data_IF_208075404680
#
_entry.id   IF_208075404680
#
_cell.length_a   1.000
_cell.length_b   1.000
_cell.length_c   1.000
_cell.angle_alpha   90.00
_cell.angle_beta   90.00
_cell.angle_gamma   90.00
#
_symmetry.space_group_name_H-M   'P 1'
#
loop_
_entity.id
_entity.type
_entity.pdbx_description
1 polymer ?
#
# COMPACT_ATOMS: atom_id res chain seq x y z
N UNK A 1 24.54 -39.04 45.00
CA UNK A 1 23.93 -40.24 44.92
C UNK A 1 23.12 -40.93 44.21
N UNK A 2 23.68 -41.82 43.03
CA UNK A 2 23.09 -42.31 41.88
C UNK A 2 22.91 -41.77 40.66
N UNK A 3 22.29 -41.28 39.70
CA UNK A 3 22.79 -42.75 38.53
C UNK A 3 22.42 -42.07 37.52
N UNK A 4 22.76 -41.96 36.39
CA UNK A 4 23.75 -43.14 35.47
C UNK A 4 23.13 -43.22 33.83
N UNK A 5 24.06 -43.82 32.87
CA UNK A 5 24.07 -44.35 31.65
C UNK A 5 24.13 -43.40 30.17
N UNK A 6 25.14 -43.08 29.92
CA UNK A 6 25.30 -42.67 28.13
C UNK A 6 25.91 -44.40 27.91
N UNK A 7 24.95 -44.55 26.60
CA UNK A 7 26.09 -45.56 26.13
C UNK A 7 26.02 -45.27 24.65
N UNK A 8 27.17 -45.61 24.27
CA UNK A 8 27.70 -45.64 22.61
C UNK A 8 27.89 -46.34 22.09
N UNK A 9 26.90 -46.69 20.99
CA UNK A 9 28.16 -47.41 19.58
C UNK A 9 27.73 -46.74 18.40
N UNK A 10 29.03 -47.52 17.32
CA UNK A 10 30.35 -47.22 17.06
C UNK A 10 31.14 -47.26 15.64
N UNK A 11 31.98 -47.15 15.58
CA UNK A 11 33.02 -47.40 13.88
C UNK A 11 33.20 -46.24 13.10
N UNK A 12 34.49 -45.85 12.74
CA UNK A 12 35.42 -46.95 12.16
C UNK A 12 36.20 -45.10 11.44
N UNK A 13 37.83 -45.23 11.28
CA UNK A 13 38.79 -46.22 11.42
C UNK A 13 40.15 -45.54 11.30
N UNK A 14 41.12 -44.79 11.25
CA UNK A 14 42.28 -44.46 10.70
C UNK A 14 42.53 -44.36 9.46
N UNK A 15 44.03 -43.69 8.64
CA UNK A 15 44.91 -43.15 9.56
C UNK A 15 46.61 -43.10 8.15
N UNK A 16 47.33 -42.20 8.82
CA UNK A 16 48.39 -42.25 8.12
C UNK A 16 48.62 -41.06 6.62
N UNK A 17 49.25 -40.04 6.63
CA UNK A 17 50.95 -39.81 6.33
C UNK A 17 51.39 -40.76 5.19
N UNK A 18 52.15 -40.03 4.06
CA UNK A 18 53.65 -39.20 4.27
C UNK A 18 53.73 -39.26 2.00
N UNK A 19 53.98 -38.15 2.45
CA UNK A 19 55.47 -37.02 1.15
C UNK A 19 55.16 -37.52 -0.29
N UNK A 20 55.32 -36.40 -0.78
CA UNK A 20 57.09 -36.54 -1.74
C UNK A 20 56.58 -34.99 -2.54
N UNK A 21 58.07 -34.67 -2.66
CA UNK A 21 58.53 -33.28 -3.61
C UNK A 21 59.55 -33.50 -4.35
N UNK A 22 59.20 -33.53 -5.75
CA UNK A 22 60.38 -33.52 -7.18
C UNK A 22 60.33 -32.25 -7.66
N UNK A 23 61.34 -31.57 -7.80
CA UNK A 23 61.42 -30.17 -8.68
C UNK A 23 62.00 -30.95 -10.15
N UNK A 24 61.34 -30.04 -11.17
CA UNK A 24 62.05 -30.34 -12.77
C UNK A 24 61.96 -28.74 -13.39
N UNK A 25 63.20 -27.87 -13.03
CA UNK A 25 63.63 -27.04 -14.13
C UNK A 25 62.92 -26.41 -15.42
N UNK A 26 62.63 -25.61 -15.88
CA UNK A 26 63.24 -24.96 -17.33
C UNK A 26 63.17 -24.04 -17.41
N UNK A 27 64.18 -22.66 -17.99
CA UNK A 27 64.42 -21.81 -18.22
C UNK A 27 63.65 -20.67 -18.96
N UNK A 28 64.36 -19.79 -18.48
CA UNK A 28 63.60 -18.22 -18.69
C UNK A 28 63.67 -17.88 -20.04
N UNK A 29 62.62 -17.25 -20.74
CA UNK A 29 63.25 -15.90 -22.06
C UNK A 29 62.52 -14.61 -21.89
N UNK A 30 63.23 -13.82 -21.96
CA UNK A 30 62.15 -12.45 -21.77
C UNK A 30 61.84 -11.68 -22.58
N UNK A 31 60.59 -10.95 -22.39
CA UNK A 31 60.13 -9.73 -23.35
C UNK A 31 60.15 -10.23 -24.90
N UNK A 32 58.98 -9.31 -25.58
CA UNK A 32 58.66 -7.92 -25.42
C UNK A 32 56.84 -8.26 -25.26
N UNK A 33 56.63 -6.70 -24.45
CA UNK A 33 55.36 -6.10 -24.50
C UNK A 33 54.66 -5.97 -25.84
N UNK A 34 53.46 -6.85 -26.41
CA UNK A 34 52.52 -5.91 -27.15
C UNK A 34 51.48 -5.37 -26.82
N UNK A 35 51.00 -4.02 -26.47
CA UNK A 35 50.14 -3.24 -26.86
C UNK A 35 49.08 -3.85 -28.12
N UNK A 36 48.03 -4.62 -27.94
CA UNK A 36 47.67 -4.59 -28.97
C UNK A 36 45.78 -5.17 -28.89
N UNK A 37 44.97 -4.15 -29.08
CA UNK A 37 43.56 -4.40 -29.33
C UNK A 37 43.04 -4.83 -28.00
N UNK A 38 42.90 -3.89 -27.18
CA UNK A 38 41.22 -3.75 -26.12
C UNK A 38 39.98 -3.88 -27.70
N UNK A 39 39.64 -5.07 -27.96
CA UNK A 39 39.09 -5.34 -28.79
C UNK A 39 37.55 -5.08 -28.60
N UNK A 40 37.18 -3.57 -29.49
CA UNK A 40 35.66 -2.97 -29.29
C UNK A 40 34.31 -4.21 -29.97
N UNK A 41 34.13 -5.02 -28.76
CA UNK A 41 32.75 -5.57 -28.63
C UNK A 41 31.62 -4.49 -28.57
N UNK A 42 31.72 -3.29 -29.27
CA UNK A 42 30.83 -2.21 -29.40
C UNK A 42 29.74 -2.54 -30.25
N UNK A 43 28.43 -3.26 -29.17
CA UNK A 43 27.01 -3.68 -30.19
C UNK A 43 26.25 -3.65 -28.91
N UNK A 44 26.49 -4.29 -27.97
CA UNK A 44 25.05 -4.46 -27.10
C UNK A 44 25.24 -3.91 -25.45
N UNK A 45 26.10 -2.59 -25.68
CA UNK A 45 27.08 -2.61 -23.92
C UNK A 45 25.65 -1.42 -23.41
N UNK A 46 25.02 -1.69 -21.68
CA UNK A 46 24.21 -0.28 -21.38
C UNK A 46 25.12 0.54 -21.38
N UNK A 47 24.78 2.30 -21.39
CA UNK A 47 25.67 2.68 -21.05
C UNK A 47 25.09 3.64 -19.41
N UNK A 48 26.39 3.21 -18.62
CA UNK A 48 25.76 4.32 -16.92
C UNK A 48 25.31 5.48 -16.78
N UNK A 49 24.14 6.04 -16.98
CA UNK A 49 23.55 7.31 -16.38
C UNK A 49 23.89 8.41 -15.95
N UNK A 50 25.06 7.82 -15.06
CA UNK A 50 25.73 8.54 -13.83
C UNK A 50 27.37 8.90 -14.52
N UNK A 51 28.11 8.00 -15.29
CA UNK A 51 29.28 8.28 -15.55
C UNK A 51 29.86 8.07 -17.08
N UNK A 52 28.39 8.01 -17.88
CA UNK A 52 28.54 7.52 -19.27
C UNK A 52 29.50 6.09 -19.74
N UNK A 53 30.31 5.53 -18.83
CA UNK A 53 30.69 4.46 -18.87
C UNK A 53 29.57 3.22 -19.66
N UNK A 54 30.28 2.84 -20.77
CA UNK A 54 29.48 1.41 -21.61
C UNK A 54 29.48 0.67 -20.54
N UNK A 55 28.82 -0.30 -20.05
CA UNK A 55 28.91 -1.96 -19.26
C UNK A 55 28.19 -3.08 -20.15
N UNK A 56 28.30 -4.54 -19.49
CA UNK A 56 27.47 -5.66 -20.06
C UNK A 56 26.22 -5.24 -20.16
N UNK A 57 25.06 -5.82 -21.15
CA UNK A 57 23.87 -5.03 -20.99
C UNK A 57 22.91 -5.53 -19.51
N UNK A 58 23.26 -6.76 -19.06
CA UNK A 58 22.75 -7.24 -17.80
C UNK A 58 23.11 -6.45 -16.38
N UNK A 59 24.27 -5.58 -16.77
CA UNK A 59 25.33 -5.11 -15.44
C UNK A 59 24.16 -4.25 -14.72
N UNK A 60 23.73 -4.93 -12.76
CA UNK A 60 23.21 -4.33 -12.30
C UNK A 60 23.41 -2.73 -11.35
N UNK A 61 24.93 -2.91 -12.46
CA UNK A 61 25.79 -1.63 -11.60
C UNK A 61 26.81 -1.19 -12.35
N UNK A 62 27.07 -0.16 -12.67
CA UNK A 62 28.34 0.08 -13.02
C UNK A 62 29.98 -0.35 -12.52
N UNK A 63 30.70 -0.90 -13.72
CA UNK A 63 31.65 -1.15 -13.19
C UNK A 63 32.64 -0.18 -12.95
N UNK A 64 32.66 0.89 -13.30
CA UNK A 64 33.50 2.35 -13.16
C UNK A 64 32.87 3.31 -11.97
N UNK A 65 31.70 3.54 -11.58
CA UNK A 65 31.25 4.53 -10.68
C UNK A 65 29.94 3.79 -9.52
N UNK A 66 29.88 2.40 -9.77
CA UNK A 66 29.48 1.60 -8.39
C UNK A 66 27.79 1.90 -8.55
N UNK A 67 27.26 2.97 -9.34
CA UNK A 67 25.94 3.81 -9.35
C UNK A 67 24.94 1.87 -10.47
N UNK A 68 23.88 2.06 -9.95
CA UNK A 68 22.98 1.38 -10.54
C UNK A 68 22.73 1.40 -11.72
N UNK A 69 22.41 0.46 -12.71
CA UNK A 69 22.53 0.66 -13.68
C UNK A 69 21.12 0.19 -14.76
N UNK A 70 20.21 -0.30 -15.43
CA UNK A 70 18.68 0.46 -15.44
C UNK A 70 17.88 0.29 -14.40
N UNK A 71 18.38 1.67 -13.65
CA UNK A 71 17.79 2.85 -13.03
C UNK A 71 17.39 4.34 -13.47
N UNK A 72 16.24 4.21 -14.00
CA UNK A 72 16.28 6.07 -14.13
C UNK A 72 16.82 7.05 -12.67
N UNK A 73 16.95 7.58 -12.50
CA UNK A 73 17.19 8.75 -11.25
C UNK A 73 15.72 10.10 -12.06
N UNK A 74 15.24 10.29 -10.58
CA UNK A 74 13.62 11.40 -10.69
C UNK A 74 14.25 12.45 -11.35
N UNK A 75 13.71 12.79 -12.40
CA UNK A 75 14.35 13.98 -12.66
C UNK A 75 13.93 15.30 -11.80
N UNK A 76 13.21 15.02 -10.52
CA UNK A 76 12.87 16.00 -9.60
C UNK A 76 13.91 16.15 -8.69
N UNK A 77 14.30 14.92 -8.26
CA UNK A 77 15.32 14.88 -6.93
C UNK A 77 16.74 14.31 -6.99
N UNK A 78 16.71 13.68 -8.32
CA UNK A 78 18.04 12.70 -8.50
C UNK A 78 17.90 11.17 -7.83
N UNK A 79 17.02 10.98 -7.14
CA UNK A 79 16.65 9.67 -6.37
C UNK A 79 16.55 8.77 -7.51
N UNK A 80 17.56 7.24 -6.95
CA UNK A 80 17.27 6.21 -7.71
C UNK A 80 15.55 6.03 -8.09
N UNK A 81 15.30 5.36 -9.10
CA UNK A 81 13.52 4.97 -9.65
C UNK A 81 13.70 4.10 -10.26
N UNK A 82 12.47 3.38 -10.73
CA UNK A 82 12.84 1.98 -11.98
C UNK A 82 12.44 2.74 -13.21
N UNK A 83 13.05 2.24 -14.40
CA UNK A 83 12.92 2.35 -15.56
C UNK A 83 10.64 2.55 -16.26
N UNK A 84 10.06 1.74 -15.45
CA UNK A 84 8.61 1.80 -15.62
C UNK A 84 7.61 2.15 -14.39
N UNK A 85 9.21 2.90 -13.79
CA UNK A 85 8.17 4.13 -12.72
C UNK A 85 7.48 5.69 -13.41
N UNK A 86 6.14 5.71 -12.82
CA UNK A 86 5.18 6.80 -13.22
C UNK A 86 5.47 7.98 -12.06
N UNK A 87 5.41 7.45 -11.11
CA UNK A 87 6.20 8.29 -9.84
C UNK A 87 6.95 8.16 -8.95
N UNK A 88 7.63 8.68 -8.45
CA UNK A 88 8.79 9.20 -7.65
C UNK A 88 8.21 8.99 -6.64
N UNK A 89 8.74 7.82 -5.76
CA UNK A 89 8.25 7.32 -4.26
C UNK A 89 8.79 8.21 -2.96
N UNK A 90 9.86 8.47 -3.24
CA UNK A 90 11.17 9.71 -2.72
C UNK A 90 10.70 11.32 -2.75
N UNK A 91 10.16 11.92 -3.83
CA UNK A 91 9.99 12.57 -3.49
C UNK A 91 8.74 13.73 -3.78
N UNK A 92 7.87 12.28 -4.36
CA UNK A 92 6.33 12.24 -3.93
C UNK A 92 5.68 12.88 -5.08
N UNK A 93 6.30 12.81 -6.55
CA UNK A 93 5.59 13.47 -7.37
C UNK A 93 5.57 12.64 -8.82
N UNK A 94 4.88 12.68 -9.60
CA UNK A 94 4.46 12.14 -11.20
C UNK A 94 6.03 12.63 -11.55
N UNK A 95 6.18 11.47 -12.18
CA UNK A 95 7.56 11.91 -12.72
C UNK A 95 7.50 11.29 -14.80
N UNK A 96 6.16 11.18 -15.20
CA UNK A 96 6.20 11.08 -16.67
C UNK A 96 5.46 12.24 -17.28
N UNK A 97 6.48 12.42 -18.79
CA UNK A 97 6.23 13.63 -19.30
C UNK A 97 5.36 13.55 -20.61
N UNK A 98 5.27 11.73 -20.65
CA UNK A 98 4.77 11.33 -21.96
C UNK A 98 3.54 11.07 -22.14
N UNK A 99 2.94 10.99 -21.00
CA UNK A 99 1.51 10.67 -20.01
C UNK A 99 1.14 11.52 -19.31
N UNK A 100 -0.50 11.45 -19.47
CA UNK A 100 -0.97 12.36 -18.62
C UNK A 100 -1.70 11.63 -17.05
N UNK A 101 -0.90 12.32 -16.28
CA UNK A 101 -1.47 11.59 -14.80
C UNK A 101 -2.36 11.53 -14.72
N UNK A 102 -3.72 12.04 -14.98
CA UNK A 102 -5.14 12.34 -14.82
C UNK A 102 -5.93 11.12 -15.52
N UNK A 103 -5.88 11.16 -16.59
CA UNK A 103 -6.08 10.15 -17.54
C UNK A 103 -5.53 8.60 -18.21
N UNK A 104 -4.29 8.93 -18.46
CA UNK A 104 -3.08 8.27 -18.80
C UNK A 104 -3.11 8.33 -20.37
N UNK A 105 -3.87 9.56 -21.08
CA UNK A 105 -3.19 9.85 -22.44
C UNK A 105 -2.03 10.16 -22.64
N UNK A 106 -1.33 9.56 -23.85
CA UNK A 106 -0.41 10.14 -24.50
C UNK A 106 -0.06 11.52 -24.50
N UNK A 107 0.80 12.67 -23.99
CA UNK A 107 1.00 13.02 -24.38
C UNK A 107 1.98 13.85 -25.36
N UNK A 108 2.05 14.52 -25.90
CA UNK A 108 2.44 15.59 -27.00
C UNK A 108 2.73 16.91 -26.85
N UNK A 109 3.99 17.61 -26.78
CA UNK A 109 4.20 18.91 -26.59
C UNK A 109 4.59 19.21 -25.23
N UNK A 110 4.74 20.38 -25.14
CA UNK A 110 5.00 21.27 -23.51
C UNK A 110 3.27 22.35 -23.28
N UNK A 111 2.11 21.51 -23.51
CA UNK A 111 1.14 22.44 -23.89
C UNK A 111 0.76 22.25 -21.94
N UNK A 112 0.07 23.70 -21.61
CA UNK A 112 -0.38 23.38 -20.00
C UNK A 112 -1.76 22.67 -19.58
N UNK A 113 -1.92 22.41 -20.51
CA UNK A 113 -3.53 21.03 -20.38
C UNK A 113 -3.02 20.13 -20.93
N UNK A 114 -3.49 18.91 -20.64
CA UNK A 114 -4.04 17.62 -21.50
C UNK A 114 -5.23 17.81 -22.58
N UNK A 115 -4.87 17.62 -23.66
CA UNK A 115 -5.64 17.80 -24.81
C UNK A 115 -7.02 16.88 -24.52
N UNK A 116 -6.87 15.66 -23.91
CA UNK A 116 -7.90 14.22 -23.80
C UNK A 116 -9.02 15.25 -22.80
N UNK A 117 -8.61 15.61 -21.79
CA UNK A 117 -9.40 15.46 -19.89
C UNK A 117 -9.03 16.73 -20.12
N UNK A 118 -9.04 17.83 -20.73
CA UNK A 118 -8.45 19.21 -20.19
C UNK A 118 -7.95 19.12 -18.77
N UNK A 119 -7.36 18.63 -17.98
CA UNK A 119 -6.66 18.79 -16.83
C UNK A 119 -5.40 19.05 -16.73
N UNK A 120 -5.09 20.48 -16.18
CA UNK A 120 -3.39 21.07 -16.46
C UNK A 120 -2.79 19.64 -15.68
N UNK A 121 -1.50 19.92 -16.72
CA UNK A 121 -0.38 19.13 -16.47
C UNK A 121 0.62 19.75 -14.50
N UNK A 122 0.14 20.99 -14.32
CA UNK A 122 1.09 21.53 -13.51
C UNK A 122 0.09 20.19 -12.11
N UNK A 123 -0.77 19.92 -11.95
CA UNK A 123 -1.56 19.17 -10.93
C UNK A 123 -2.45 20.61 -10.44
N UNK A 124 -3.88 19.70 -9.49
CA UNK A 124 -4.39 20.59 -9.29
C UNK A 124 -4.45 20.93 -7.60
N UNK A 125 -5.11 21.53 -6.90
CA UNK A 125 -5.10 22.23 -5.56
C UNK A 125 -6.98 21.43 -4.71
N UNK A 126 -6.79 20.60 -4.01
CA UNK A 126 -7.76 19.83 -3.32
C UNK A 126 -8.70 21.46 -2.77
N UNK A 127 -10.05 21.76 -3.28
CA UNK A 127 -10.54 22.58 -2.71
C UNK A 127 -11.43 22.65 -1.01
N UNK A 128 -10.99 21.14 -0.80
CA UNK A 128 -11.34 21.28 0.46
C UNK A 128 -9.96 21.06 1.67
N UNK A 129 -8.75 20.28 1.26
CA UNK A 129 -8.05 20.40 2.27
C UNK A 129 -6.89 21.13 1.85
N UNK A 130 -6.82 21.47 0.24
CA UNK A 130 -5.92 22.37 -0.30
C UNK A 130 -4.60 22.19 -0.49
N UNK A 131 -4.19 20.30 -0.50
CA UNK A 131 -3.26 19.52 -0.74
C UNK A 131 -3.07 19.89 -2.39
N UNK A 132 -1.87 20.08 -2.91
CA UNK A 132 -1.64 20.01 -4.37
C UNK A 132 -1.80 18.26 -4.64
N UNK A 133 -1.89 17.80 -5.80
CA UNK A 133 -1.94 16.49 -6.26
C UNK A 133 -1.97 16.82 -7.72
N UNK A 134 -1.40 15.49 -8.29
CA UNK A 134 -0.82 15.17 -10.10
C UNK A 134 -1.91 14.30 -10.07
N UNK A 135 -3.12 13.99 -9.40
CA UNK A 135 -3.69 12.79 -9.79
C UNK A 135 -5.33 13.80 -9.76
N UNK A 136 -6.66 12.93 -9.96
CA UNK A 136 -7.57 12.87 -10.61
C UNK A 136 -8.49 12.44 -8.75
N UNK A 137 -7.78 12.23 -8.05
CA UNK A 137 -8.47 12.18 -6.60
C UNK A 137 -7.40 12.63 -5.23
N UNK A 138 -7.70 13.93 -4.99
CA UNK A 138 -6.66 13.94 -3.59
C UNK A 138 -6.01 13.15 -2.83
N UNK A 139 -4.81 12.69 -2.20
CA UNK A 139 -3.87 11.79 -1.55
C UNK A 139 -4.09 12.07 -0.30
N UNK A 140 -4.70 12.52 0.21
CA UNK A 140 -4.78 12.87 1.97
C UNK A 140 -6.59 12.81 2.38
N UNK A 141 -7.63 13.46 1.36
CA UNK A 141 -8.62 13.08 1.72
C UNK A 141 -10.01 12.42 1.22
N UNK A 142 -9.34 11.85 -0.58
CA UNK A 142 -9.98 11.35 -1.07
C UNK A 142 -11.02 12.08 -1.54
N UNK A 143 -11.09 13.35 -1.57
CA UNK A 143 -12.18 14.38 -2.87
C UNK A 143 -11.60 14.10 -4.26
N UNK A 144 -12.61 13.93 -5.49
CA UNK A 144 -12.53 13.65 -6.64
C UNK A 144 -12.30 14.98 -7.16
N UNK A 145 -11.15 15.46 -8.31
CA UNK A 145 -10.80 16.79 -8.44
C UNK A 145 -11.34 16.71 -9.93
N UNK A 146 -11.26 15.90 -10.69
CA UNK A 146 -11.72 15.79 -12.11
C UNK A 146 -12.89 15.50 -12.63
N UNK A 147 -13.88 15.65 -13.21
CA UNK A 147 -15.68 15.13 -13.56
C UNK A 147 -15.33 13.89 -13.54
N UNK A 148 -14.25 13.13 -14.73
CA UNK A 148 -14.36 11.22 -14.71
C UNK A 148 -13.83 11.18 -13.47
N UNK A 149 -12.98 11.81 -12.61
CA UNK A 149 -13.17 11.41 -11.02
C UNK A 149 -14.57 11.28 -10.43
N UNK A 150 -15.49 12.30 -10.49
CA UNK A 150 -16.80 12.12 -9.98
C UNK A 150 -17.42 10.76 -10.27
N UNK A 151 -17.70 10.95 -11.49
CA UNK A 151 -18.78 9.72 -12.14
C UNK A 151 -17.81 9.05 -12.14
N UNK A 152 -16.68 8.46 -12.01
CA UNK A 152 -16.27 6.99 -11.94
C UNK A 152 -16.61 6.42 -10.44
N UNK A 153 -16.43 7.71 -9.29
CA UNK A 153 -16.90 7.77 -7.61
C UNK A 153 -18.53 7.06 -7.79
N UNK A 154 -19.34 8.08 -8.79
CA UNK A 154 -20.63 7.84 -8.58
C UNK A 154 -20.62 6.20 -9.11
N UNK A 155 -20.56 5.89 -10.28
CA UNK A 155 -20.68 4.56 -10.60
C UNK A 155 -20.37 3.52 -9.88
N UNK A 156 -18.96 3.59 -8.80
CA UNK A 156 -18.91 2.85 -8.16
C UNK A 156 -19.80 2.57 -6.81
N UNK A 157 -20.13 3.98 -6.25
CA UNK A 157 -21.50 3.84 -5.00
C UNK A 157 -22.74 2.75 -5.82
N UNK A 158 -22.81 2.53 -7.11
CA UNK A 158 -24.15 2.56 -7.45
C UNK A 158 -23.50 0.40 -7.05
N UNK A 159 -22.64 -0.04 -7.05
CA UNK A 159 -21.83 -1.49 -6.86
C UNK A 159 -22.89 -2.04 -6.10
N UNK A 160 -23.55 -2.97 -6.07
CA UNK A 160 -23.90 -3.61 -4.42
C UNK A 160 -22.90 -3.85 -3.94
N UNK A 161 -22.17 -4.38 -4.11
CA UNK A 161 -20.81 -5.05 -3.27
C UNK A 161 -20.06 -3.54 -2.71
N UNK A 162 -20.05 -2.15 -3.04
CA UNK A 162 -19.66 -1.03 -3.06
C UNK A 162 -20.59 -0.95 -1.63
N UNK A 163 -21.71 -1.04 -1.73
CA UNK A 163 -23.08 -0.60 -0.89
C UNK A 163 -23.06 -1.56 0.39
N UNK A 164 -22.57 -3.08 0.41
CA UNK A 164 -22.29 -3.94 1.32
C UNK A 164 -21.02 -3.58 2.28
N UNK A 165 -20.06 -3.08 1.60
CA UNK A 165 -18.65 -2.56 1.88
C UNK A 165 -19.22 -1.12 2.74
N UNK A 166 -19.49 -0.15 2.58
CA UNK A 166 -19.84 0.76 3.00
C UNK A 166 -21.26 0.93 4.76
N UNK A 167 -21.90 -0.10 4.01
CA UNK A 167 -22.92 -1.25 5.57
C UNK A 167 -21.67 -1.49 6.57
N UNK A 168 -20.87 -2.44 5.96
CA UNK A 168 -19.86 -2.45 6.89
C UNK A 168 -19.00 -1.96 7.89
N UNK A 169 -18.44 -0.90 7.32
CA UNK A 169 -17.34 -0.25 7.71
C UNK A 169 -18.70 1.23 8.98
N UNK A 170 -19.61 1.62 7.96
CA UNK A 170 -20.69 2.41 9.16
C UNK A 170 -20.81 1.73 10.47
N UNK A 171 -21.17 0.17 10.25
CA UNK A 171 -21.61 -0.17 11.49
C UNK A 171 -20.33 -0.67 12.64
N UNK A 172 -18.82 -0.75 12.08
CA UNK A 172 -18.34 -1.02 12.25
C UNK A 172 -17.48 0.16 12.90
N UNK A 173 -17.84 1.51 12.73
CA UNK A 173 -17.77 2.51 13.27
C UNK A 173 -18.70 2.68 14.12
N UNK A 174 -20.05 2.25 13.83
CA UNK A 174 -21.07 2.72 15.02
C UNK A 174 -21.15 2.06 16.58
N UNK A 175 -20.33 0.81 16.27
CA UNK A 175 -19.77 -0.27 17.05
C UNK A 175 -18.73 0.62 17.91
N UNK A 176 -17.50 1.42 17.39
CA UNK A 176 -16.55 2.07 17.97
C UNK A 176 -16.94 3.41 18.79
N UNK A 177 -18.46 3.80 18.32
CA UNK A 177 -18.68 4.90 19.04
C UNK A 177 -19.72 4.20 20.51
N UNK A 178 -20.01 3.02 20.91
CA UNK A 178 -20.51 2.25 21.52
C UNK A 178 -19.96 1.31 22.14
N UNK A 179 -18.89 1.80 22.75
CA UNK A 179 -18.20 0.65 23.37
C UNK A 179 -18.70 -0.22 24.54
N UNK A 180 -18.30 -1.45 24.47
CA UNK A 180 -18.50 -2.33 25.62
C UNK A 180 -18.00 -2.54 26.88
N UNK A 181 -19.12 -2.57 27.37
CA UNK A 181 -19.13 -2.69 29.18
C UNK A 181 -17.38 -3.37 29.66
N UNK A 182 -17.20 -2.31 30.47
CA UNK A 182 -15.67 -2.51 30.83
C UNK A 182 -15.67 -3.13 32.49
N UNK A 183 -16.97 -3.56 33.21
CA UNK A 183 -17.32 -4.06 34.71
C UNK A 183 -18.20 -4.26 34.38
N UNK A 184 -18.32 -5.60 35.70
CA UNK A 184 -19.95 -5.50 36.00
C UNK A 184 -21.14 -4.99 36.56
N UNK A 185 -19.89 -3.64 37.36
CA UNK A 185 -21.03 -2.21 38.12
C UNK A 185 -21.26 -1.46 36.94
N UNK A 186 -20.52 -1.54 35.91
CA UNK A 186 -20.68 -0.88 34.58
C UNK A 186 -22.51 -1.20 34.12
N UNK A 187 -22.25 -2.67 33.89
CA UNK A 187 -23.78 -3.44 33.35
C UNK A 187 -24.57 -2.91 34.56
N UNK A 188 -24.62 -3.04 36.07
CA UNK A 188 -25.33 -2.72 36.90
C UNK A 188 -25.78 -1.11 36.94
N UNK A 189 -25.24 -0.39 36.35
CA UNK A 189 -25.32 1.09 36.16
C UNK A 189 -25.93 1.67 34.99
N UNK A 190 -25.93 0.83 33.97
CA UNK A 190 -26.55 0.77 32.57
C UNK A 190 -28.26 0.28 32.85
N UNK A 191 -28.46 -0.52 33.53
CA UNK A 191 -29.57 -1.38 33.94
C UNK A 191 -30.62 -0.32 34.62
N UNK A 192 -29.49 0.55 35.49
CA UNK A 192 -30.16 1.00 36.67
C UNK A 192 -30.40 2.95 35.61
N UNK A 193 -30.04 2.61 35.18
CA UNK A 193 -30.24 3.94 34.32
C UNK A 193 -31.63 3.63 33.10
N UNK A 194 -31.42 2.72 32.61
CA UNK A 194 -32.41 1.97 31.80
C UNK A 194 -33.64 2.17 32.16
N UNK A 195 -33.46 1.19 33.41
CA UNK A 195 -34.97 1.18 34.79
C UNK A 195 -35.33 2.64 34.70
N UNK A 196 -34.60 4.03 34.93
CA UNK A 196 -34.86 5.12 35.15
C UNK A 196 -35.43 5.80 34.27
N UNK A 197 -35.07 5.77 32.79
CA UNK A 197 -35.50 6.04 31.65
C UNK A 197 -37.04 5.61 31.75
N UNK A 198 -37.05 4.48 31.68
CA UNK A 198 -38.48 4.09 31.24
C UNK A 198 -39.27 4.81 32.16
N UNK A 199 -38.72 4.59 33.58
CA UNK A 199 -39.64 5.63 34.16
C UNK A 199 -39.75 6.86 34.18
N UNK A 200 -39.36 7.92 34.03
CA UNK A 200 -38.80 8.76 33.82
C UNK A 200 -40.16 9.44 32.42
N UNK A 201 -39.98 8.70 31.37
CA UNK A 201 -41.21 8.69 30.02
C UNK A 201 -42.38 8.23 30.46
N UNK A 202 -42.44 8.02 31.33
CA UNK A 202 -43.84 6.91 31.52
C UNK A 202 -44.50 8.12 32.49
N UNK A 203 -44.10 8.50 33.50
CA UNK A 203 -44.33 10.07 34.02
C UNK A 203 -44.33 11.09 33.49
N UNK A 204 -43.29 11.53 32.66
CA UNK A 204 -43.84 12.92 31.43
C UNK A 204 -44.79 12.40 30.65
N UNK A 205 -45.21 11.12 30.37
CA UNK A 205 -46.70 10.96 29.54
C UNK A 205 -47.82 11.16 30.04
N UNK A 206 -47.69 10.50 31.09
CA UNK A 206 -49.10 10.52 32.06
C UNK A 206 -49.41 12.08 32.52
N UNK A 207 -48.35 12.79 32.98
CA UNK A 207 -48.63 14.43 33.02
C UNK A 207 -49.61 14.97 31.73
N UNK A 208 -49.04 14.48 30.74
CA UNK A 208 -49.20 15.23 29.27
C UNK A 208 -50.58 14.53 28.35
N UNK A 209 -51.41 13.51 29.16
CA UNK A 209 -52.41 12.73 29.16
C UNK A 209 -52.34 11.65 28.22
N UNK A 210 -51.48 11.33 27.58
CA UNK A 210 -50.83 10.44 26.51
C UNK A 210 -51.00 8.93 27.16
N UNK A 211 -52.25 8.42 26.87
CA UNK A 211 -52.44 6.85 27.13
C UNK A 211 -51.70 5.30 26.20
N UNK A 212 -50.97 5.87 25.45
CA UNK A 212 -50.45 5.06 24.27
C UNK A 212 -49.16 5.27 24.16
N UNK A 213 -48.26 5.08 24.96
CA UNK A 213 -46.67 5.46 25.33
C UNK A 213 -45.96 3.58 24.29
N UNK A 214 -45.38 4.33 23.01
CA UNK A 214 -44.32 3.85 22.66
C UNK A 214 -43.11 4.22 23.12
N UNK A 215 -42.27 3.36 24.24
CA UNK A 215 -41.43 3.74 24.38
C UNK A 215 -39.89 3.23 23.24
N UNK A 216 -39.14 4.40 22.75
CA UNK A 216 -38.41 3.63 21.69
C UNK A 216 -37.18 2.93 22.18
N UNK A 217 -36.74 1.84 21.41
CA UNK A 217 -35.88 1.29 22.41
C UNK A 217 -34.39 2.45 21.94
N UNK A 218 -33.15 2.17 23.01
CA UNK A 218 -32.18 2.48 23.00
C UNK A 218 -31.61 2.20 21.27
N UNK A 219 -31.21 3.02 20.56
CA UNK A 219 -30.68 2.98 18.69
C UNK A 219 -29.12 1.78 19.25
N UNK A 220 -28.53 1.83 19.95
CA UNK A 220 -27.52 1.05 20.17
C UNK A 220 -27.34 0.91 22.08
N UNK A 221 -27.32 -0.92 21.95
CA UNK A 221 -27.52 -1.48 22.86
C UNK A 221 -26.02 -2.09 23.63
N UNK A 222 -25.36 -1.37 24.29
CA UNK A 222 -24.15 -1.74 24.46
C UNK A 222 -23.52 -3.25 24.96
N UNK A 223 -22.63 -4.11 24.83
CA UNK A 223 -22.92 -5.81 24.77
C UNK A 223 -21.39 -5.77 25.74
N UNK A 224 -21.30 -6.86 26.20
CA UNK A 224 -20.39 -7.83 26.78
C UNK A 224 -19.09 -7.21 25.72
N UNK A 225 -17.60 -7.47 26.47
CA UNK A 225 -16.45 -7.68 25.40
C UNK A 225 -16.23 -8.68 24.77
N UNK A 226 -16.39 -9.75 24.99
CA UNK A 226 -16.11 -10.93 24.08
C UNK A 226 -17.22 -11.02 23.19
N UNK A 227 -18.23 -10.40 23.26
CA UNK A 227 -19.13 -10.53 22.33
C UNK A 227 -19.26 -9.17 21.18
N UNK A 228 -18.49 -7.92 21.63
CA UNK A 228 -18.16 -6.76 20.89
C UNK A 228 -17.40 -7.65 20.03
N UNK A 229 -16.17 -7.80 20.65
CA UNK A 229 -15.00 -8.26 19.91
C UNK A 229 -15.08 -9.78 18.62
N UNK A 230 -15.68 -10.38 18.98
CA UNK A 230 -16.01 -11.68 18.09
C UNK A 230 -17.30 -10.82 16.82
N UNK A 231 -18.51 -9.94 17.54
CA UNK A 231 -19.07 -9.42 16.30
C UNK A 231 -18.81 -8.34 15.76
N UNK A 232 -17.27 -7.82 16.12
CA UNK A 232 -16.39 -6.71 14.91
C UNK A 232 -15.67 -7.43 14.63
N UNK A 233 -15.26 -8.36 14.78
CA UNK A 233 -14.10 -9.09 14.22
C UNK A 233 -14.44 -9.71 13.03
N UNK A 234 -15.97 -10.49 12.94
CA UNK A 234 -16.78 -10.96 11.96
C UNK A 234 -16.79 -9.97 10.74
N UNK A 235 -17.59 -9.29 10.95
CA UNK A 235 -17.75 -7.72 10.35
C UNK A 235 -16.39 -7.58 9.56
N UNK A 236 -15.17 -7.20 10.55
CA UNK A 236 -13.99 -7.39 9.67
C UNK A 236 -13.32 -7.93 8.65
N UNK A 237 -13.86 -9.29 8.74
CA UNK A 237 -13.48 -10.46 7.99
C UNK A 237 -14.43 -10.29 6.76
N UNK A 238 -15.82 -9.87 6.95
CA UNK A 238 -16.12 -10.05 5.67
C UNK A 238 -15.87 -8.54 4.97
N UNK A 239 -16.00 -7.17 5.69
CA UNK A 239 -15.70 -6.21 4.68
C UNK A 239 -13.74 -6.57 4.40
N UNK A 240 -12.85 -7.55 5.07
CA UNK A 240 -11.77 -7.98 3.87
C UNK A 240 -11.94 -8.53 3.17
N UNK A 241 -12.86 -9.76 2.72
CA UNK A 241 -13.71 -10.69 2.06
C UNK A 241 -13.96 -9.82 0.70
N UNK A 242 -14.72 -9.05 0.87
CA UNK A 242 -15.62 -8.01 -0.06
C UNK A 242 -14.48 -6.54 -0.57
N UNK A 243 -13.43 -6.58 0.41
CA UNK A 243 -11.60 -6.15 -0.39
C UNK A 243 -11.43 -6.40 -1.42
N UNK A 244 -11.19 -8.08 -1.06
CA UNK A 244 -10.45 -8.67 -2.11
C UNK A 244 -11.40 -9.24 -3.39
N UNK A 245 -12.70 -9.00 -3.03
CA UNK A 245 -13.00 -9.31 -4.45
C UNK A 245 -13.01 -7.70 -5.04
N UNK A 246 -13.15 -6.62 -4.81
CA UNK A 246 -12.50 -5.30 -5.30
C UNK A 246 -10.92 -5.42 -5.71
N UNK A 247 -10.32 -6.43 -5.28
CA UNK A 247 -8.92 -6.00 -5.72
C UNK A 247 -8.90 -5.81 -7.39
N UNK A 248 -7.77 -5.17 -7.76
CA UNK A 248 -7.58 -4.44 -8.74
C UNK A 248 -6.12 -5.61 -9.86
N UNK A 249 -6.65 -6.11 -10.88
CA UNK A 249 -5.91 -6.79 -11.19
C UNK A 249 -5.30 -5.57 -12.26
N UNK A 250 -4.22 -6.25 -12.45
CA UNK A 250 -3.00 -5.57 -13.57
C UNK A 250 -3.68 -5.54 -14.77
N UNK A 251 -3.46 -3.87 -15.36
CA UNK A 251 -4.05 -3.09 -16.66
C UNK A 251 -3.38 -2.28 -17.09
N UNK A 252 -2.95 -2.00 -18.56
CA UNK A 252 -2.41 -1.46 -18.83
C UNK A 252 -2.31 0.34 -19.15
N UNK A 253 -3.08 0.93 -17.94
CA UNK A 253 -2.93 2.36 -17.79
C UNK A 253 -2.91 2.85 -16.62
N UNK A 254 -1.70 3.00 -16.21
CA UNK A 254 -1.52 3.59 -14.73
C UNK A 254 -2.67 4.16 -14.03
N UNK A 255 -2.95 5.66 -14.48
CA UNK A 255 -3.98 6.27 -14.06
C UNK A 255 -5.45 5.85 -14.01
N UNK A 256 -5.55 4.86 -15.01
CA UNK A 256 -7.06 3.86 -14.73
C UNK A 256 -7.26 3.02 -13.49
N UNK A 257 -6.18 2.58 -13.06
CA UNK A 257 -5.73 1.55 -12.13
C UNK A 257 -5.83 2.58 -10.40
N UNK A 258 -5.43 3.62 -10.69
CA UNK A 258 -5.46 4.46 -9.30
C UNK A 258 -6.57 4.93 -9.12
N UNK A 259 -7.27 5.73 -10.23
CA UNK A 259 -8.70 6.45 -10.64
C UNK A 259 -9.31 5.56 -9.95
N UNK A 260 -9.79 4.27 -10.55
CA UNK A 260 -10.67 2.94 -9.98
C UNK A 260 -10.54 2.51 -8.72
N UNK A 261 -9.60 2.45 -7.80
CA UNK A 261 -9.11 1.66 -6.57
C UNK A 261 -8.88 3.07 -5.58
N UNK A 262 -9.07 4.62 -5.95
CA UNK A 262 -9.48 5.35 -5.68
C UNK A 262 -10.79 5.80 -5.48
N UNK A 263 -11.49 5.37 -6.34
CA UNK A 263 -13.08 5.20 -6.17
C UNK A 263 -13.52 4.64 -5.31
N UNK A 264 -13.11 3.54 -5.03
CA UNK A 264 -13.38 2.23 -4.70
C UNK A 264 -13.18 2.44 -2.83
N UNK A 265 -12.09 2.77 -2.55
CA UNK A 265 -12.07 3.45 -1.30
C UNK A 265 -13.26 3.59 -0.15
N UNK A 266 -13.52 2.33 0.91
CA UNK A 266 -14.50 2.77 1.69
C UNK A 266 -14.23 4.29 2.72
N UNK A 267 -15.36 4.75 3.06
CA UNK A 267 -14.91 5.78 3.60
C UNK A 267 -15.26 5.53 5.23
N UNK A 268 -14.44 6.17 6.09
CA UNK A 268 -14.80 6.45 7.73
C UNK A 268 -13.97 4.85 8.35
N UNK A 269 -12.98 4.21 7.55
CA UNK A 269 -11.85 3.40 8.05
C UNK A 269 -10.32 4.09 8.00
N UNK A 270 -10.02 3.38 8.24
CA UNK A 270 -8.19 3.45 8.45
C UNK A 270 -7.67 2.34 7.31
N UNK A 271 -7.53 3.09 6.26
CA UNK A 271 -6.57 1.61 4.88
C UNK A 271 -5.55 1.72 4.61
N UNK A 272 -4.33 0.97 4.58
CA UNK A 272 -3.66 1.40 3.42
C UNK A 272 -3.58 0.38 2.16
N UNK A 273 -3.35 0.55 1.14
CA UNK A 273 -3.32 0.48 -0.25
C UNK A 273 -1.92 -0.71 0.01
N UNK A 274 -2.28 -2.32 -0.77
CA UNK A 274 -0.84 -2.94 -0.47
C UNK A 274 -1.09 -3.13 -2.36
N UNK A 275 0.48 -2.92 -3.29
CA UNK A 275 0.41 -3.09 -4.37
C UNK A 275 1.07 -4.27 -4.54
N UNK A 276 0.83 -4.56 -5.98
CA UNK A 276 1.11 -6.52 -6.50
C UNK A 276 2.64 -5.96 -6.79
N UNK A 277 2.91 -4.91 -6.50
CA UNK A 277 4.42 -4.96 -7.47
C UNK A 277 5.76 -4.94 -6.20
N UNK A 278 5.31 -4.44 -5.42
CA UNK A 278 6.61 -4.19 -3.82
C UNK A 278 5.65 -5.67 -2.82
N UNK A 279 4.48 -5.49 -2.33
CA UNK A 279 3.64 -5.93 -1.40
C UNK A 279 3.97 -5.03 -0.55
N UNK A 280 4.49 -3.52 -1.20
CA UNK A 280 4.59 -2.42 0.06
C UNK A 280 2.95 -1.76 0.81
N UNK A 281 3.25 -1.34 1.54
CA UNK A 281 1.73 -0.88 2.03
C UNK A 281 2.04 0.71 1.99
N UNK A 282 1.24 1.13 0.92
CA UNK A 282 1.02 2.89 0.65
C UNK A 282 -0.19 3.10 1.22
N UNK A 283 -0.04 4.94 1.77
CA UNK A 283 -1.16 5.43 1.91
C UNK A 283 -2.83 5.46 1.07
N UNK A 284 -2.00 5.52 -0.14
CA UNK A 284 -2.97 5.48 -1.50
C UNK A 284 -2.47 5.05 -2.83
N UNK A 285 -2.98 4.55 -3.51
CA UNK A 285 -2.17 3.84 -4.76
C UNK A 285 -1.68 5.08 -5.61
N UNK A 286 -1.77 6.64 -5.35
CA UNK A 286 -1.21 7.56 -5.82
C UNK A 286 0.38 7.64 -4.91
N UNK A 287 0.67 7.05 -4.18
CA UNK A 287 1.95 6.41 -3.84
C UNK A 287 2.86 5.53 -4.06
N UNK A 288 2.45 4.62 -5.26
CA UNK A 288 2.91 3.53 -5.50
C UNK A 288 3.17 4.21 -7.58
N UNK A 289 4.29 3.36 -7.49
CA UNK A 289 5.49 3.54 -8.20
C UNK A 289 4.64 2.89 -9.64
N UNK A 290 4.49 1.98 -9.85
CA UNK A 290 3.85 0.60 -10.85
C UNK A 290 2.72 0.58 -10.31
N UNK A 291 1.37 1.58 -10.45
CA UNK A 291 -0.24 1.03 -10.22
C UNK A 291 -1.03 0.19 -11.52
N UNK A 292 0.11 -0.15 -12.91
CA UNK A 292 -0.76 -0.91 -13.51
C UNK A 292 0.04 -2.49 -13.08
N UNK A 293 0.43 -2.63 -12.39
CA UNK A 293 0.08 -4.20 -11.69
C UNK A 293 -0.93 -3.97 -10.54
N UNK A 294 -1.98 -3.27 -10.59
CA UNK A 294 -2.69 -3.33 -9.81
C UNK A 294 -2.31 -3.56 -7.64
N UNK A 295 -2.97 -4.07 -6.99
CA UNK A 295 -3.24 -4.05 -5.64
C UNK A 295 -4.36 -3.70 -4.96
N UNK A 296 -4.39 -4.06 -3.45
CA UNK A 296 -5.90 -3.91 -3.06
C UNK A 296 -6.05 -3.03 -1.75
N UNK A 297 -7.01 -2.76 -1.16
CA UNK A 297 -7.60 -2.17 -0.23
C UNK A 297 -7.43 -2.82 1.59
N UNK A 298 -6.73 -3.03 1.94
CA UNK A 298 -6.46 -3.68 3.68
C UNK A 298 -6.32 -2.72 4.78
N UNK A 299 -7.54 -2.79 5.54
CA UNK A 299 -8.09 -2.78 6.80
C UNK A 299 -6.57 -2.43 7.92
N UNK A 300 -6.57 -1.35 8.61
CA UNK A 300 -5.48 -1.28 9.29
C UNK A 300 -5.42 -1.42 10.92
N UNK A 301 -5.05 -2.18 11.44
CA UNK A 301 -5.00 -2.29 12.84
C UNK A 301 -4.85 -0.23 13.94
N UNK A 302 -4.88 -0.53 15.10
CA UNK A 302 -4.94 0.78 15.77
C UNK A 302 -3.66 1.23 15.79
N UNK A 303 -2.75 0.42 15.61
CA UNK A 303 -1.22 0.55 15.82
C UNK A 303 -0.17 0.59 14.23
N UNK A 304 -0.28 0.41 13.40
CA UNK A 304 -0.08 -0.30 12.16
C UNK A 304 0.52 0.73 11.51
N UNK A 305 0.79 2.21 11.88
CA UNK A 305 1.07 3.56 11.37
C UNK A 305 2.82 3.09 10.54
N UNK A 306 3.18 2.37 11.51
CA UNK A 306 5.06 1.97 11.33
C UNK A 306 5.31 1.21 9.48
N UNK A 307 4.33 0.67 8.75
CA UNK A 307 4.42 0.21 7.72
C UNK A 307 4.85 0.53 6.87
N UNK A 308 3.79 2.09 6.75
CA UNK A 308 3.27 2.52 5.49
C UNK A 308 4.38 3.46 4.99
N UNK A 309 4.99 3.31 3.80
CA UNK A 309 6.05 3.26 3.78
C UNK A 309 5.81 4.49 2.87
N UNK A 310 4.48 5.57 2.62
CA UNK A 310 4.95 6.89 2.24
C UNK A 310 4.30 7.85 3.55
N UNK A 311 4.23 7.34 4.91
CA UNK A 311 4.15 7.95 6.10
C UNK A 311 5.77 7.94 6.93
N UNK A 312 5.92 9.26 6.01
CA UNK A 312 7.57 9.94 6.31
C UNK A 312 6.87 11.71 6.62
#
# INVERSE_FOLDING_TARGET
>A
MFDDITQNPELTNRGSQQLQREELAREYTEEPLTQQAVQMNTANGVQCPHCGTINEPEALFCASCGNPIGKSTCPNCGAPVDPDADFCETCRHYIRTDVCSFCGAPLTGQEAFCPECGSPRGGIVCPVCRTLNDFSFCRQCGTPLTEEARQMMEKVREMPEYKEMQRLANEIQQMEMTPPYSSERDVLRDQKNSKLRERVLKLLAEDRGIANLVIPEPRHKRMGQGEYEAQKQERLNRLAEILEQMAQPPQPKPAQVRNYAMACKPQGMRLAWECNFKHALHSSPCGCAKPQMGGKWIILGKNTRQEIKDDI
#
